data_IF_513238941725
#
_entry.id   IF_513238941725
#
_cell.length_a   1.000
_cell.length_b   1.000
_cell.length_c   1.000
_cell.angle_alpha   90.00
_cell.angle_beta   90.00
_cell.angle_gamma   90.00
#
_symmetry.space_group_name_H-M   'P 1'
#
loop_
_entity.id
_entity.type
_entity.pdbx_description
1 polymer ?
#
# COMPACT_ATOMS: atom_id res chain seq x y z
N UNK A 1 -23.38 16.06 -6.49
CA UNK A 1 -23.53 17.50 -6.45
C UNK A 1 -22.43 17.73 -5.50
N UNK A 2 -22.89 17.11 -3.97
CA UNK A 2 -21.37 17.63 -2.88
C UNK A 2 -20.19 17.58 -3.12
N UNK A 3 -19.89 16.30 -3.79
CA UNK A 3 -18.39 15.73 -3.87
C UNK A 3 -17.83 16.84 -4.95
N UNK A 4 -18.42 17.11 -5.92
CA UNK A 4 -17.87 18.47 -6.91
C UNK A 4 -17.56 19.52 -6.62
N UNK A 5 -18.76 19.95 -5.59
CA UNK A 5 -18.86 21.51 -4.39
C UNK A 5 -17.52 21.33 -3.42
N UNK A 6 -17.33 19.75 -3.21
CA UNK A 6 -16.03 19.84 -1.67
C UNK A 6 -14.78 20.08 -2.67
N UNK A 7 -14.51 19.42 -3.81
CA UNK A 7 -13.32 19.80 -4.94
C UNK A 7 -12.99 20.89 -4.98
N UNK A 8 -13.99 21.83 -5.75
CA UNK A 8 -14.01 23.27 -5.72
C UNK A 8 -13.58 23.41 -4.75
N UNK A 9 -13.73 23.52 -3.90
CA UNK A 9 -13.67 24.42 -2.43
C UNK A 9 -12.04 24.10 -1.79
N UNK A 10 -11.90 22.61 -2.48
CA UNK A 10 -10.44 22.25 -1.96
C UNK A 10 -9.21 23.36 -2.89
N UNK A 11 -9.94 23.94 -3.62
CA UNK A 11 -8.89 24.78 -4.97
C UNK A 11 -9.05 26.00 -4.29
N UNK A 12 -10.11 26.74 -3.66
CA UNK A 12 -10.26 27.55 -2.97
C UNK A 12 -9.06 28.24 -1.80
N UNK A 13 -8.78 26.94 -0.92
CA UNK A 13 -7.77 27.21 0.19
C UNK A 13 -6.37 27.45 -0.12
N UNK A 14 -5.88 28.84 -0.16
CA UNK A 14 -4.81 28.43 -0.55
C UNK A 14 -3.67 27.66 -0.42
N UNK A 15 -3.57 27.46 1.02
CA UNK A 15 -2.59 26.09 1.79
C UNK A 15 -2.86 25.05 1.44
N UNK A 16 -3.87 24.28 1.47
CA UNK A 16 -4.43 22.92 0.62
C UNK A 16 -3.82 22.98 -0.90
N UNK A 17 -4.67 24.07 -1.82
CA UNK A 17 -3.93 23.95 -2.98
C UNK A 17 -2.23 23.61 -3.19
N UNK A 18 -1.88 24.87 -2.42
CA UNK A 18 -0.19 24.36 -2.41
C UNK A 18 0.46 23.42 -2.22
N UNK A 19 -0.21 22.42 -1.44
CA UNK A 19 -0.35 21.19 -0.87
C UNK A 19 -0.12 20.51 -1.90
N UNK A 20 -1.34 20.55 -2.39
CA UNK A 20 -1.82 19.50 -3.47
C UNK A 20 -0.62 19.28 -5.08
N UNK A 21 -0.41 20.75 -5.19
CA UNK A 21 0.52 21.08 -6.31
C UNK A 21 1.74 20.75 -5.95
N UNK A 22 2.30 20.58 -4.69
CA UNK A 22 3.48 19.90 -4.10
C UNK A 22 3.78 18.58 -4.39
N UNK A 23 2.48 17.98 -3.92
CA UNK A 23 2.00 16.63 -4.02
C UNK A 23 2.31 16.24 -5.48
N UNK A 24 1.47 16.59 -6.48
CA UNK A 24 1.54 16.16 -7.84
C UNK A 24 2.47 17.11 -8.68
N UNK A 25 3.32 17.29 -8.36
CA UNK A 25 4.56 18.05 -8.76
C UNK A 25 5.57 17.29 -8.46
N UNK A 26 5.83 16.20 -7.16
CA UNK A 26 7.23 15.59 -6.66
C UNK A 26 5.91 13.83 -7.44
N UNK A 27 5.33 13.74 -7.80
CA UNK A 27 4.57 12.44 -8.25
C UNK A 27 4.82 12.44 -9.70
N UNK A 28 4.72 13.47 -10.55
CA UNK A 28 5.25 14.25 -11.71
C UNK A 28 7.36 13.53 -12.01
N UNK A 29 7.50 14.23 -11.13
CA UNK A 29 9.04 13.71 -11.38
C UNK A 29 9.34 12.55 -10.17
N UNK A 30 8.78 11.56 -9.70
CA UNK A 30 8.78 10.08 -9.79
C UNK A 30 7.96 9.20 -11.34
N UNK A 31 7.18 9.98 -11.79
CA UNK A 31 7.10 9.09 -13.31
C UNK A 31 7.58 9.42 -14.24
N UNK A 32 8.41 10.66 -14.48
CA UNK A 32 10.03 10.93 -15.20
C UNK A 32 11.42 10.23 -14.81
N UNK A 33 11.66 10.03 -13.83
CA UNK A 33 12.36 8.65 -13.19
C UNK A 33 12.30 7.47 -13.79
N UNK A 34 10.98 7.14 -13.68
CA UNK A 34 10.55 5.96 -14.27
C UNK A 34 10.64 5.51 -15.73
N UNK A 35 11.24 6.74 -16.50
CA UNK A 35 11.32 6.18 -18.28
C UNK A 35 13.00 6.66 -18.50
N UNK A 36 13.89 6.46 -17.21
CA UNK A 36 14.98 6.77 -17.45
C UNK A 36 15.73 5.44 -16.75
N UNK A 37 15.89 4.71 -17.86
CA UNK A 37 16.61 3.11 -17.87
C UNK A 37 17.76 3.15 -17.52
N UNK A 38 18.77 2.18 -16.84
CA UNK A 38 20.04 1.72 -16.35
C UNK A 38 21.01 1.87 -17.52
N UNK A 39 21.86 2.62 -17.48
CA UNK A 39 23.29 2.90 -18.26
C UNK A 39 23.63 1.45 -18.79
N UNK A 40 23.53 0.70 -19.87
CA UNK A 40 24.44 -0.01 -20.56
C UNK A 40 23.47 -1.56 -21.12
N UNK A 41 22.03 -1.17 -20.47
CA UNK A 41 20.66 -1.80 -20.73
C UNK A 41 19.83 -1.35 -22.26
N UNK A 42 19.75 -2.57 -22.86
CA UNK A 42 18.72 -2.65 -24.56
C UNK A 42 17.14 -2.37 -23.65
N UNK A 43 16.86 -1.59 -23.81
CA UNK A 43 15.02 -1.35 -23.44
C UNK A 43 14.48 -2.59 -24.55
N UNK A 44 14.79 -2.53 -25.53
CA UNK A 44 14.08 -3.65 -26.88
C UNK A 44 14.19 -5.18 -26.35
N UNK A 45 15.59 -5.58 -25.64
CA UNK A 45 15.60 -6.40 -25.62
C UNK A 45 14.54 -6.87 -24.52
N UNK A 46 14.74 -5.91 -23.55
CA UNK A 46 14.00 -6.02 -22.23
C UNK A 46 12.24 -6.58 -22.13
N UNK A 47 12.13 -5.60 -23.19
CA UNK A 47 10.70 -5.39 -23.76
C UNK A 47 10.07 -6.51 -24.56
N UNK A 48 10.94 -7.17 -25.11
CA UNK A 48 10.49 -8.38 -26.06
C UNK A 48 10.52 -9.59 -25.12
N UNK A 49 11.25 -9.47 -24.02
CA UNK A 49 11.77 -10.82 -23.61
C UNK A 49 10.25 -10.90 -22.00
N UNK A 50 10.26 -9.82 -21.68
CA UNK A 50 8.94 -9.86 -20.69
C UNK A 50 7.43 -9.90 -21.57
N UNK A 51 7.57 -9.53 -23.35
CA UNK A 51 6.49 -9.80 -23.63
C UNK A 51 6.09 -10.99 -24.33
N UNK A 52 7.72 -11.83 -24.33
CA UNK A 52 6.93 -13.44 -24.48
C UNK A 52 7.11 -14.18 -22.73
N UNK A 53 7.37 -13.54 -22.26
CA UNK A 53 7.56 -14.63 -20.79
C UNK A 53 6.22 -14.63 -20.21
N UNK A 54 5.18 -14.00 -20.71
CA UNK A 54 3.66 -14.50 -19.92
C UNK A 54 3.37 -13.59 -18.42
N UNK A 55 2.98 -14.44 -18.06
CA UNK A 55 2.48 -13.81 -16.25
C UNK A 55 3.89 -14.65 -15.19
N UNK A 56 4.26 -13.90 -14.88
CA UNK A 56 5.74 -14.07 -14.14
C UNK A 56 5.23 -13.22 -13.02
N UNK A 57 6.16 -13.70 -11.62
CA UNK A 57 6.28 -13.40 -10.45
C UNK A 57 6.56 -11.64 -10.70
N UNK A 58 7.45 -10.99 -11.88
CA UNK A 58 7.76 -9.95 -12.10
C UNK A 58 6.90 -8.91 -12.76
N UNK A 59 5.71 -9.77 -13.30
CA UNK A 59 4.80 -8.50 -13.73
C UNK A 59 3.81 -8.10 -12.84
N UNK A 60 3.60 -8.89 -11.29
CA UNK A 60 3.02 -8.63 -10.10
C UNK A 60 3.83 -7.29 -9.79
N UNK A 61 5.35 -7.31 -9.46
CA UNK A 61 6.13 -6.39 -9.07
C UNK A 61 5.81 -5.15 -9.71
N UNK A 62 6.69 -5.41 -11.02
CA UNK A 62 6.40 -3.98 -11.92
C UNK A 62 5.26 -3.26 -11.93
N UNK A 63 4.05 -3.73 -11.19
CA UNK A 63 2.41 -3.05 -11.38
C UNK A 63 2.78 -2.29 -10.64
N UNK A 64 3.52 -2.71 -9.30
CA UNK A 64 3.77 -1.86 -8.13
C UNK A 64 4.59 -0.56 -8.53
N UNK A 65 5.37 -1.12 -9.35
CA UNK A 65 6.43 -0.12 -9.39
C UNK A 65 6.72 1.11 -10.92
N UNK A 66 4.95 0.50 -11.79
CA UNK A 66 4.82 1.25 -12.49
C UNK A 66 4.81 1.28 -13.75
N UNK A 67 5.55 -0.15 -14.08
CA UNK A 67 6.38 -0.25 -15.60
C UNK A 67 7.60 -0.23 -15.43
N UNK A 68 8.44 0.36 -14.31
CA UNK A 68 9.92 0.28 -14.08
C UNK A 68 10.92 -0.45 -14.22
N UNK A 69 10.03 -1.62 -13.81
CA UNK A 69 11.16 -2.79 -13.49
C UNK A 69 11.24 -3.43 -15.31
N UNK A 70 10.17 -3.67 -15.56
CA UNK A 70 9.80 -4.39 -16.97
C UNK A 70 10.71 -3.57 -17.92
N UNK A 71 11.09 -1.70 -18.09
CA UNK A 71 11.91 -1.05 -18.97
C UNK A 71 13.05 -1.02 -17.99
N UNK A 72 13.63 -1.73 -17.08
CA UNK A 72 15.54 -1.62 -16.23
C UNK A 72 15.41 -0.39 -15.96
N UNK A 73 14.90 0.52 -15.07
CA UNK A 73 14.42 2.25 -15.19
C UNK A 73 15.53 2.12 -14.01
N UNK A 74 16.02 3.02 -13.48
CA UNK A 74 16.90 3.87 -12.31
C UNK A 74 15.84 3.33 -11.16
N UNK A 75 14.38 3.53 -11.45
CA UNK A 75 13.40 3.54 -10.45
C UNK A 75 12.92 1.55 -10.46
N UNK A 76 13.84 0.54 -10.88
CA UNK A 76 13.38 -0.85 -10.89
C UNK A 76 13.23 -1.46 -9.77
N UNK A 77 13.56 -0.91 -8.43
CA UNK A 77 13.17 -1.86 -7.20
C UNK A 77 12.02 -0.87 -6.82
N UNK A 78 11.78 0.27 -7.59
CA UNK A 78 10.56 1.63 -6.42
C UNK A 78 10.89 1.98 -4.83
N UNK A 79 9.77 1.41 -4.02
CA UNK A 79 9.70 1.76 -2.75
C UNK A 79 10.10 0.23 -2.30
N UNK A 80 9.68 -0.80 -2.60
CA UNK A 80 9.65 -1.82 -2.17
C UNK A 80 11.09 -2.51 -0.95
N UNK A 81 12.05 -1.98 -1.13
CA UNK A 81 13.47 -1.97 -0.27
C UNK A 81 12.86 -1.00 1.10
N UNK A 82 12.86 0.43 0.70
CA UNK A 82 12.21 0.50 1.94
C UNK A 82 11.05 -0.10 3.11
N UNK A 83 10.18 -0.20 2.11
CA UNK A 83 8.96 -1.21 2.66
C UNK A 83 9.29 -2.39 3.43
N UNK A 84 10.49 -3.13 2.96
CA UNK A 84 10.68 -4.19 3.71
C UNK A 84 11.77 -4.12 5.09
N UNK A 85 12.90 -2.71 4.71
CA UNK A 85 12.98 -2.31 5.71
C UNK A 85 12.58 -2.04 7.14
N UNK A 86 10.95 -1.12 6.97
CA UNK A 86 10.16 -0.50 7.73
C UNK A 86 9.80 -2.20 8.26
N UNK A 87 8.94 -3.14 7.76
CA UNK A 87 8.46 -4.01 8.27
C UNK A 87 9.49 -4.54 9.11
N UNK A 88 10.96 -5.51 8.89
CA UNK A 88 11.88 -5.78 9.45
C UNK A 88 11.78 -4.89 10.94
N UNK A 89 11.74 -3.58 11.03
CA UNK A 89 12.10 -2.82 12.15
C UNK A 89 10.98 -2.80 12.83
N UNK A 90 9.45 -3.16 12.24
CA UNK A 90 8.45 -3.17 13.24
C UNK A 90 8.15 -4.40 13.32
N UNK A 91 8.30 -5.31 12.84
CA UNK A 91 8.78 -6.83 13.88
C UNK A 91 9.84 -6.83 14.71
N UNK A 92 11.16 -6.25 14.79
CA UNK A 92 12.10 -6.00 16.12
C UNK A 92 11.46 -5.77 16.95
N UNK A 93 10.82 -3.86 16.74
CA UNK A 93 9.88 -3.52 17.15
C UNK A 93 8.71 -4.27 18.79
N UNK A 94 8.58 -5.29 18.09
CA UNK A 94 7.58 -6.77 18.70
C UNK A 94 8.32 -7.05 19.77
N UNK A 95 9.47 -7.74 19.22
CA UNK A 95 9.83 -8.74 20.04
C UNK A 95 11.41 -8.33 20.72
N UNK A 96 12.29 -7.01 20.49
CA UNK A 96 13.31 -6.52 20.82
C UNK A 96 13.09 -5.64 22.04
N UNK A 97 13.41 -5.64 23.31
CA UNK A 97 13.17 -4.69 24.52
C UNK A 97 13.90 -3.28 24.23
N UNK A 98 14.92 -2.72 23.31
CA UNK A 98 15.30 -1.88 22.79
C UNK A 98 14.65 -0.79 21.80
N UNK A 99 14.22 -1.56 21.00
CA UNK A 99 13.36 -0.63 19.79
C UNK A 99 11.62 -0.65 20.30
N UNK A 100 11.33 -1.68 21.71
CA UNK A 100 9.83 -1.56 22.06
C UNK A 100 10.81 0.04 22.96
N UNK A 101 10.99 -0.15 23.72
CA UNK A 101 11.52 1.60 24.53
C UNK A 101 11.52 2.84 23.75
N UNK A 102 12.53 2.38 22.16
CA UNK A 102 12.30 3.62 21.40
C UNK A 102 10.81 4.23 20.96
N UNK A 103 10.06 3.20 20.42
CA UNK A 103 8.76 3.17 20.23
C UNK A 103 8.25 3.94 21.25
N UNK A 104 8.38 4.14 22.85
CA UNK A 104 7.56 4.41 23.94
C UNK A 104 8.40 6.34 23.92
N UNK A 105 9.24 6.13 23.30
CA UNK A 105 10.26 7.25 23.63
C UNK A 105 9.60 8.39 23.10
N UNK A 106 8.32 8.70 22.48
CA UNK A 106 7.60 9.52 21.28
C UNK A 106 8.33 10.04 20.08
N UNK A 107 8.28 11.50 20.46
CA UNK A 107 9.14 11.67 18.62
C UNK A 107 10.45 11.53 18.37
N UNK A 108 11.22 11.31 19.59
CA UNK A 108 12.62 11.43 19.55
C UNK A 108 13.06 9.55 19.09
N UNK A 109 12.00 8.60 19.71
CA UNK A 109 12.78 7.58 18.97
C UNK A 109 11.56 6.60 17.99
N UNK A 110 10.89 7.69 17.46
CA UNK A 110 10.44 7.83 16.37
C UNK A 110 11.93 8.17 15.24
N UNK A 111 12.12 9.18 15.52
CA UNK A 111 13.15 9.83 14.26
C UNK A 111 14.51 8.46 14.62
N UNK A 112 14.82 7.84 15.96
CA UNK A 112 16.13 7.04 15.62
C UNK A 112 15.24 6.18 15.18
N UNK A 113 13.92 5.10 14.71
CA UNK A 113 13.38 4.21 14.23
C UNK A 113 13.63 4.48 12.71
N UNK A 114 13.40 5.66 12.27
CA UNK A 114 13.09 6.23 10.77
C UNK A 114 14.76 6.34 10.09
N UNK A 115 15.55 6.83 11.28
CA UNK A 115 17.00 6.57 10.79
C UNK A 115 17.40 5.13 10.45
N UNK A 116 16.87 4.35 11.33
CA UNK A 116 17.58 2.74 11.54
C UNK A 116 16.69 2.28 10.13
N UNK A 117 15.59 2.63 9.57
CA UNK A 117 14.74 2.05 8.14
C UNK A 117 15.36 2.68 7.07
N UNK A 118 15.84 3.55 6.92
CA UNK A 118 16.78 4.43 5.54
C UNK A 118 17.90 3.78 5.65
N UNK A 119 18.82 3.47 6.85
CA UNK A 119 19.77 2.50 6.49
C UNK A 119 19.91 1.16 6.23
N UNK A 120 18.49 0.65 6.67
CA UNK A 120 18.28 -0.86 6.28
C UNK A 120 17.43 -0.64 4.51
N UNK A 121 16.69 0.28 4.13
CA UNK A 121 16.48 0.52 2.92
C UNK A 121 17.59 0.38 2.47
N UNK A 122 18.69 1.21 2.28
CA UNK A 122 20.10 1.14 1.22
C UNK A 122 20.65 0.20 1.59
N UNK A 123 20.76 -0.95 2.54
CA UNK A 123 21.43 -2.29 2.79
C UNK A 123 20.73 -2.98 1.72
N UNK A 124 19.41 -2.86 2.13
CA UNK A 124 18.56 -3.82 1.17
C UNK A 124 18.71 -3.63 -0.36
N UNK A 125 18.14 -2.55 -0.60
CA UNK A 125 18.28 -1.60 -2.02
C UNK A 125 19.85 -2.58 -2.26
N UNK A 126 20.91 -1.86 -2.13
CA UNK A 126 21.77 -2.61 -2.84
C UNK A 126 22.23 -4.17 -2.88
N UNK A 127 21.27 -4.88 -1.91
CA UNK A 127 21.61 -6.40 -1.85
C UNK A 127 20.67 -6.81 -3.26
N UNK A 128 19.47 -6.42 -3.26
CA UNK A 128 18.79 -6.74 -4.49
C UNK A 128 18.81 -6.13 -5.80
N UNK A 129 19.66 -5.05 -6.07
CA UNK A 129 20.19 -4.38 -6.91
C UNK A 129 20.98 -5.19 -7.81
N UNK A 130 21.86 -5.62 -6.47
CA UNK A 130 23.11 -6.83 -6.92
C UNK A 130 22.35 -8.50 -7.58
N UNK A 131 21.08 -8.52 -7.30
CA UNK A 131 20.05 -9.85 -7.34
C UNK A 131 19.46 -8.83 -9.03
N UNK A 132 19.30 -8.10 -8.90
CA UNK A 132 18.80 -7.24 -10.33
C UNK A 132 19.86 -7.40 -11.36
N UNK A 133 21.04 -7.13 -11.09
CA UNK A 133 21.87 -6.44 -12.20
C UNK A 133 22.72 -8.03 -12.46
N UNK A 134 22.51 -9.29 -12.21
CA UNK A 134 22.62 -10.70 -12.40
C UNK A 134 21.84 -11.12 -12.78
N UNK A 135 19.88 -10.39 -12.73
CA UNK A 135 19.30 -10.77 -13.52
C UNK A 135 19.41 -10.70 -15.31
N UNK A 136 19.63 -9.49 -15.02
CA UNK A 136 19.54 -8.46 -16.44
C UNK A 136 20.73 -8.79 -17.80
N UNK A 137 21.89 -9.14 -16.74
CA UNK A 137 23.04 -10.15 -17.34
C UNK A 137 22.67 -11.06 -18.23
N UNK A 138 21.73 -12.09 -17.21
CA UNK A 138 21.37 -13.32 -17.91
C UNK A 138 20.02 -12.88 -18.51
N UNK A 139 19.53 -12.05 -19.28
CA UNK A 139 18.32 -11.88 -20.03
C UNK A 139 18.98 -12.01 -21.72
N UNK A 140 18.35 -12.61 -21.99
CA UNK A 140 18.58 -12.87 -23.36
C UNK A 140 17.39 -12.64 -24.17
N UNK A 141 17.14 -11.84 -25.32
CA UNK A 141 15.73 -11.78 -26.23
C UNK A 141 15.51 -13.22 -27.16
N UNK A 142 14.03 -13.43 -27.17
CA UNK A 142 13.61 -14.75 -27.26
C UNK A 142 13.84 -14.96 -28.70
N UNK A 143 13.82 -13.97 -29.61
CA UNK A 143 13.79 -13.70 -30.97
C UNK A 143 14.54 -13.72 -31.72
N UNK A 144 15.40 -12.62 -31.12
CA UNK A 144 16.72 -11.91 -31.80
C UNK A 144 18.36 -12.23 -31.41
N UNK A 145 17.94 -13.29 -30.00
CA UNK A 145 18.86 -13.72 -29.33
C UNK A 145 19.87 -12.69 -28.71
N UNK A 146 19.96 -11.73 -28.97
CA UNK A 146 20.70 -10.28 -28.37
C UNK A 146 20.64 -10.04 -26.76
N UNK A 147 21.52 -10.17 -25.80
CA UNK A 147 21.49 -9.96 -24.61
C UNK A 147 21.20 -8.92 -24.33
N UNK A 148 20.47 -8.62 -23.41
CA UNK A 148 20.49 -7.07 -22.94
C UNK A 148 20.97 -7.05 -21.81
N UNK A 149 22.57 -7.22 -21.81
CA UNK A 149 23.27 -6.40 -21.54
C UNK A 149 24.84 -6.96 -22.73
N UNK A 150 25.05 -6.00 -23.52
CA UNK A 150 25.99 -5.92 -24.16
C UNK A 150 27.53 -6.35 -23.83
N UNK A 151 27.59 -5.66 -22.98
CA UNK A 151 28.95 -5.87 -22.18
C UNK A 151 29.22 -5.76 -20.55
N UNK A 152 28.78 -7.08 -20.25
CA UNK A 152 28.55 -7.92 -18.95
C UNK A 152 29.80 -7.71 -18.13
N UNK A 153 30.03 -7.29 -16.89
CA UNK A 153 31.21 -7.05 -16.57
C UNK A 153 30.94 -6.37 -15.08
N UNK A 154 31.84 -6.34 -14.05
CA UNK A 154 32.42 -5.73 -12.61
C UNK A 154 32.13 -4.46 -12.73
N UNK A 155 32.16 -3.72 -13.77
CA UNK A 155 31.70 -2.11 -13.83
C UNK A 155 30.37 -2.31 -14.37
N UNK A 156 29.45 -2.98 -15.11
CA UNK A 156 28.13 -3.19 -15.35
C UNK A 156 27.23 -3.18 -13.79
N UNK A 157 27.67 -4.06 -13.28
CA UNK A 157 27.26 -4.52 -11.66
C UNK A 157 27.15 -3.75 -10.82
N UNK A 158 28.50 -2.83 -11.27
CA UNK A 158 28.41 -1.91 -9.59
C UNK A 158 27.83 -0.60 -10.21
N UNK A 159 27.97 -0.65 -11.59
CA UNK A 159 27.28 0.75 -11.71
C UNK A 159 25.41 0.58 -11.56
N UNK A 160 25.38 -0.48 -12.28
CA UNK A 160 23.49 -0.68 -11.77
C UNK A 160 23.31 -1.10 -10.72
N UNK A 161 24.03 -1.35 -9.71
CA UNK A 161 24.08 -1.33 -8.11
C UNK A 161 23.83 0.11 -7.30
N UNK A 162 24.95 0.64 -8.23
CA UNK A 162 24.93 2.16 -7.41
C UNK A 162 23.66 3.22 -7.95
N UNK A 163 23.09 3.02 -9.45
CA UNK A 163 22.08 3.57 -9.86
C UNK A 163 20.66 3.28 -8.65
N UNK A 164 20.31 1.93 -9.00
CA UNK A 164 19.35 1.54 -8.85
C UNK A 164 19.59 1.89 -7.23
N UNK A 165 20.25 1.66 -6.15
CA UNK A 165 19.99 2.05 -4.87
C UNK A 165 19.60 3.68 -4.78
N UNK A 166 20.57 4.46 -5.36
CA UNK A 166 20.25 5.80 -5.04
C UNK A 166 18.68 6.28 -5.72
N UNK A 167 18.73 5.39 -7.04
CA UNK A 167 17.23 5.40 -7.17
C UNK A 167 16.07 5.32 -5.89
N UNK A 168 16.38 4.74 -5.35
CA UNK A 168 15.78 3.58 -4.15
C UNK A 168 15.67 4.90 -3.33
N UNK A 169 16.21 5.38 -3.07
CA UNK A 169 17.13 6.10 -2.01
C UNK A 169 15.67 7.51 -2.39
N UNK A 170 16.46 8.39 -3.20
CA UNK A 170 15.18 9.11 -3.89
C UNK A 170 13.64 9.17 -3.88
N UNK A 171 13.34 7.71 -4.37
CA UNK A 171 11.73 7.54 -4.22
C UNK A 171 11.61 7.73 -2.61
N UNK A 172 12.64 7.31 -1.78
CA UNK A 172 11.92 6.93 -0.37
C UNK A 172 12.05 8.52 0.11
N UNK A 173 12.80 9.36 0.07
CA UNK A 173 12.81 10.64 -0.11
C UNK A 173 11.53 11.30 -0.57
N UNK A 174 11.46 11.06 -1.86
CA UNK A 174 10.10 11.65 -2.69
C UNK A 174 9.28 11.40 -1.48
N UNK A 175 8.73 10.02 -1.46
CA UNK A 175 7.60 9.64 -0.22
C UNK A 175 7.32 10.35 0.83
N UNK A 176 9.07 10.37 1.77
CA UNK A 176 9.26 11.48 3.09
C UNK A 176 9.06 13.38 2.73
N UNK A 177 9.02 12.94 1.63
CA UNK A 177 8.89 15.10 1.43
C UNK A 177 6.63 15.10 1.21
N UNK A 178 6.75 14.22 0.05
CA UNK A 178 5.07 14.49 0.32
C UNK A 178 4.21 13.88 1.59
N UNK A 179 4.70 13.07 2.69
CA UNK A 179 4.47 12.90 3.46
C UNK A 179 4.17 14.18 4.75
N UNK A 180 5.68 14.79 4.79
CA UNK A 180 5.43 15.82 5.44
C UNK A 180 5.53 17.33 5.08
N UNK A 181 4.91 17.49 3.75
CA UNK A 181 4.75 19.04 3.18
C UNK A 181 3.51 18.62 2.55
N UNK A 182 3.32 17.73 1.38
CA UNK A 182 1.93 17.54 0.77
C UNK A 182 0.75 16.84 1.67
N UNK A 183 -0.02 16.26 0.69
CA UNK A 183 -1.15 15.76 1.49
C UNK A 183 -0.98 14.17 1.22
N UNK A 184 -1.73 13.01 2.25
CA UNK A 184 -1.58 11.96 2.28
C UNK A 184 -0.43 11.34 2.78
N UNK A 185 -0.60 9.77 2.75
CA UNK A 185 0.82 8.94 2.91
C UNK A 185 1.64 9.25 1.50
N UNK A 186 2.75 9.91 1.38
CA UNK A 186 3.84 9.90 0.16
C UNK A 186 4.02 8.40 -0.56
N UNK A 187 4.37 7.37 0.73
CA UNK A 187 4.72 6.40 0.35
C UNK A 187 3.35 5.84 -0.44
N UNK A 188 2.59 5.50 0.42
CA UNK A 188 1.28 4.86 -0.35
C UNK A 188 0.85 5.72 -1.73
N UNK A 189 0.54 7.35 -1.44
CA UNK A 189 0.97 8.02 -3.07
C UNK A 189 1.60 7.52 -4.55
N UNK A 190 3.03 6.99 -3.96
CA UNK A 190 3.69 6.76 -4.94
C UNK A 190 3.61 5.17 -5.61
N UNK A 191 2.93 4.46 -4.91
CA UNK A 191 2.33 2.79 -5.21
C UNK A 191 1.40 2.86 -5.74
N UNK A 192 0.40 4.01 -5.34
CA UNK A 192 -0.77 4.49 -6.04
C UNK A 192 -1.53 4.83 -7.45
N UNK A 193 -0.09 5.86 -7.58
CA UNK A 193 0.14 5.96 -8.82
C UNK A 193 1.18 5.29 -9.99
N UNK A 194 1.82 4.37 -9.39
CA UNK A 194 2.58 3.35 -10.26
C UNK A 194 1.25 2.50 -10.62
N UNK A 195 0.57 2.08 -9.68
CA UNK A 195 -0.47 1.51 -10.17
C UNK A 195 -1.01 2.01 -11.11
N UNK A 196 -2.33 2.79 -11.33
CA UNK A 196 -2.89 3.64 -11.54
C UNK A 196 -2.26 4.07 -13.38
N UNK A 197 -0.93 4.47 -13.12
CA UNK A 197 -0.25 4.54 -14.41
C UNK A 197 0.07 3.23 -15.25
N UNK A 198 -0.71 2.31 -14.95
CA UNK A 198 -0.45 0.85 -15.57
C UNK A 198 -1.71 0.34 -16.01
N UNK A 199 -2.85 1.42 -15.74
CA UNK A 199 -3.83 1.22 -16.33
C UNK A 199 -4.37 0.87 -17.05
N UNK A 200 -4.22 2.18 -18.37
CA UNK A 200 -4.34 2.30 -19.80
C UNK A 200 -3.69 1.10 -20.67
N UNK A 201 -2.45 0.61 -19.83
CA UNK A 201 -1.87 -0.60 -20.55
C UNK A 201 -2.47 -1.76 -20.48
N UNK A 202 -2.71 -1.59 -19.07
CA UNK A 202 -3.82 -3.05 -19.13
C UNK A 202 -5.10 -3.34 -19.59
N UNK A 203 -5.89 -1.84 -20.06
CA UNK A 203 -7.15 -1.98 -21.09
C UNK A 203 -7.06 -2.68 -22.57
N UNK A 204 -5.82 -1.81 -22.57
CA UNK A 204 -5.17 -2.31 -24.01
C UNK A 204 -5.07 -3.13 -24.47
N UNK A 205 -3.99 -4.26 -23.46
CA UNK A 205 -3.88 -5.05 -23.46
C UNK A 205 -5.10 -6.56 -23.31
N UNK A 206 -6.24 -6.26 -22.46
CA UNK A 206 -7.48 -7.06 -22.45
C UNK A 206 -8.01 -6.75 -23.70
N UNK A 207 -8.31 -5.24 -24.35
CA UNK A 207 -9.04 -4.98 -25.66
C UNK A 207 -8.08 -5.67 -26.98
N UNK A 208 -6.69 -6.42 -26.79
CA UNK A 208 -5.83 -6.62 -28.21
C UNK A 208 -6.18 -8.21 -27.87
N UNK A 209 -6.43 -8.62 -26.65
CA UNK A 209 -6.62 -9.89 -25.94
C UNK A 209 -8.10 -10.09 -26.57
N UNK A 210 -8.93 -9.46 -26.22
CA UNK A 210 -10.37 -9.63 -26.76
C UNK A 210 -10.47 -9.78 -28.52
N UNK A 211 -10.00 -8.95 -29.31
CA UNK A 211 -10.41 -8.52 -30.24
C UNK A 211 -9.34 -10.22 -31.12
N UNK A 212 -8.12 -10.27 -30.90
CA UNK A 212 -7.14 -11.52 -31.49
C UNK A 212 -7.76 -13.06 -31.21
N UNK A 213 -7.95 -13.28 -29.81
CA UNK A 213 -7.86 -14.67 -29.57
C UNK A 213 -9.29 -15.56 -29.19
N UNK A 214 -10.51 -14.29 -29.71
CA UNK A 214 -11.96 -14.55 -29.31
C UNK A 214 -12.66 -14.45 -30.56
N UNK A 215 -13.85 -15.60 -31.25
CA UNK A 215 -14.10 -15.43 -32.48
C UNK A 215 -15.38 -14.41 -31.27
N UNK A 216 -16.12 -13.71 -31.89
CA UNK A 216 -16.68 -12.58 -31.54
C UNK A 216 -18.09 -12.35 -31.06
N UNK A 217 -18.86 -13.90 -31.05
CA UNK A 217 -20.12 -14.34 -30.37
C UNK A 217 -20.43 -15.22 -29.14
N UNK A 218 -19.15 -15.69 -29.03
CA UNK A 218 -19.33 -16.01 -27.53
C UNK A 218 -18.79 -15.70 -26.50
N UNK A 219 -18.43 -14.32 -26.66
CA UNK A 219 -17.51 -13.77 -25.33
C UNK A 219 -17.68 -12.27 -24.66
N UNK A 220 -19.01 -11.85 -25.51
CA UNK A 220 -19.56 -10.92 -24.91
C UNK A 220 -20.64 -10.63 -24.05
N UNK A 221 -20.84 -12.27 -23.10
CA UNK A 221 -20.98 -12.30 -22.50
C UNK A 221 -20.43 -12.90 -21.35
N UNK A 222 -19.45 -13.02 -21.53
CA UNK A 222 -17.88 -13.66 -20.57
C UNK A 222 -17.54 -12.31 -20.20
N UNK A 223 -17.57 -10.90 -21.24
CA UNK A 223 -17.07 -9.79 -21.01
C UNK A 223 -17.59 -8.97 -19.96
N UNK A 224 -19.34 -8.85 -20.42
CA UNK A 224 -20.13 -8.64 -19.29
C UNK A 224 -20.26 -9.07 -18.17
N UNK A 225 -19.60 -10.25 -18.07
CA UNK A 225 -20.08 -11.12 -16.68
C UNK A 225 -18.73 -10.55 -15.92
N UNK A 226 -17.45 -10.44 -16.70
CA UNK A 226 -16.33 -9.56 -16.15
C UNK A 226 -16.48 -8.42 -15.73
N UNK A 227 -16.65 -7.44 -16.27
CA UNK A 227 -16.78 -6.26 -16.00
C UNK A 227 -18.08 -5.91 -14.78
N UNK A 228 -19.40 -6.50 -15.08
CA UNK A 228 -20.15 -6.96 -13.53
C UNK A 228 -19.41 -7.18 -12.28
N UNK A 229 -18.61 -8.52 -13.00
CA UNK A 229 -17.93 -9.05 -11.68
C UNK A 229 -16.63 -8.13 -10.74
N UNK A 230 -16.54 -7.02 -11.57
CA UNK A 230 -15.31 -6.14 -11.42
C UNK A 230 -15.56 -4.94 -10.57
N UNK A 231 -16.99 -4.67 -11.25
CA UNK A 231 -18.13 -3.47 -10.19
C UNK A 231 -18.19 -4.14 -9.01
N UNK A 232 -18.28 -5.53 -8.93
CA UNK A 232 -19.36 -5.81 -7.72
C UNK A 232 -17.99 -6.23 -6.54
N UNK A 233 -16.43 -6.58 -6.73
CA UNK A 233 -15.59 -6.72 -6.21
C UNK A 233 -15.19 -4.91 -5.99
N UNK A 234 -15.06 -3.72 -6.71
CA UNK A 234 -14.38 -2.75 -6.04
C UNK A 234 -15.65 -2.23 -4.53
N UNK A 235 -17.09 -2.35 -5.26
CA UNK A 235 -18.17 -2.27 -4.56
C UNK A 235 -17.41 -3.11 -2.70
N UNK A 236 -17.14 -4.19 -3.00
CA UNK A 236 -17.19 -5.16 -1.83
C UNK A 236 -15.93 -4.55 -1.19
N UNK A 237 -15.30 -4.36 -1.63
CA UNK A 237 -13.40 -3.30 -1.58
C UNK A 237 -14.09 -1.81 -0.42
N UNK A 238 -14.91 -1.06 -1.20
CA UNK A 238 -15.21 0.11 -0.61
C UNK A 238 -16.01 -0.35 1.11
N UNK A 239 -17.12 -1.47 0.33
CA UNK A 239 -17.73 -1.72 1.88
C UNK A 239 -17.14 -2.23 3.06
N UNK A 240 -15.90 -2.78 2.87
CA UNK A 240 -15.10 -3.52 3.49
C UNK A 240 -13.98 -2.38 4.02
N UNK A 241 -13.74 -1.11 3.57
CA UNK A 241 -12.55 -0.57 3.89
C UNK A 241 -13.27 0.65 4.64
N UNK A 242 -14.59 0.93 4.47
CA UNK A 242 -15.62 1.80 5.12
C UNK A 242 -16.46 1.26 6.06
N UNK A 243 -16.35 -0.11 6.26
CA UNK A 243 -17.42 -1.16 7.12
C UNK A 243 -16.50 -0.19 8.71
N UNK A 244 -17.65 -0.46 9.75
CA UNK A 244 -17.45 0.58 11.23
C UNK A 244 -18.26 -0.17 11.95
N UNK A 245 -17.71 -0.69 13.10
CA UNK A 245 -18.57 -1.12 14.84
C UNK A 245 -18.64 0.15 14.84
N UNK A 246 -19.65 0.25 16.03
CA UNK A 246 -19.87 1.38 16.95
C UNK A 246 -20.48 1.04 17.98
N UNK A 247 -18.78 1.48 18.84
CA UNK A 247 -19.41 1.07 20.64
C UNK A 247 -19.98 2.01 20.96
N UNK A 248 -20.99 1.93 22.18
CA UNK A 248 -21.62 2.83 22.85
C UNK A 248 -20.26 3.02 23.90
N UNK A 249 -20.25 4.08 24.16
CA UNK A 249 -19.97 5.02 25.19
C UNK A 249 -20.44 6.14 25.70
N UNK A 250 -20.64 5.88 27.29
CA UNK A 250 -21.45 7.43 27.86
C UNK A 250 -20.12 8.00 29.07
N UNK A 251 -20.19 9.29 28.75
CA UNK A 251 -19.13 9.74 29.80
C UNK A 251 -19.97 10.99 31.14
N UNK A 252 -19.71 10.79 31.87
CA UNK A 252 -20.24 11.17 33.32
C UNK A 252 -20.80 12.30 33.28
N UNK A 253 -21.87 12.84 33.98
CA UNK A 253 -22.33 14.24 33.70
C UNK A 253 -21.63 14.67 34.84
N UNK A 254 -20.98 16.00 34.20
CA UNK A 254 -20.22 16.53 35.24
C UNK A 254 -21.48 18.11 35.65
N UNK A 255 -21.14 18.53 36.62
CA UNK A 255 -21.78 19.73 37.25
C UNK A 255 -20.69 20.78 37.50
N UNK A 256 -20.82 21.75 37.03
CA UNK A 256 -19.89 22.74 37.47
C UNK A 256 -20.95 24.03 38.08
N UNK A 257 -21.35 24.70 38.63
CA UNK A 257 -22.04 25.56 39.38
C UNK A 257 -23.49 25.16 38.61
N UNK A 258 -23.83 26.13 38.27
CA UNK A 258 -25.47 25.68 37.61
C UNK A 258 -25.51 24.98 36.67
N UNK A 259 -24.21 24.75 35.37
CA UNK A 259 -24.45 24.38 34.43
C UNK A 259 -23.65 22.57 34.64
N UNK A 260 -24.84 21.72 33.97
CA UNK A 260 -24.81 20.52 33.31
C UNK A 260 -23.47 20.19 32.41
N UNK A 261 -22.65 19.87 32.09
CA UNK A 261 -21.34 19.41 30.78
C UNK A 261 -21.76 17.86 31.29
N UNK A 262 -21.64 17.44 29.53
CA UNK A 262 -21.12 16.02 29.73
C UNK A 262 -22.54 14.89 29.61
N UNK A 263 -22.76 14.01 29.82
CA UNK A 263 -23.93 12.98 29.64
C UNK A 263 -24.67 12.84 28.12
N UNK A 264 -23.44 13.19 27.10
CA UNK A 264 -23.85 12.60 25.56
C UNK A 264 -23.15 11.36 25.95
N UNK A 265 -23.86 10.51 25.30
CA UNK A 265 -23.80 9.22 24.88
C UNK A 265 -22.65 9.40 23.08
N UNK A 266 -21.73 8.60 23.61
CA UNK A 266 -20.58 8.90 21.95
C UNK A 266 -20.56 7.33 21.83
N UNK A 267 -19.79 7.41 20.29
CA UNK A 267 -19.62 5.88 20.08
C UNK A 267 -18.26 5.73 19.48
N UNK A 268 -17.34 4.75 19.74
CA UNK A 268 -16.04 5.22 19.45
C UNK A 268 -16.21 4.04 18.08
N UNK A 269 -15.98 4.29 16.76
CA UNK A 269 -16.07 4.00 15.69
C UNK A 269 -14.33 2.73 15.54
N UNK A 270 -14.67 1.47 15.82
CA UNK A 270 -13.86 0.30 15.27
C UNK A 270 -13.72 0.28 13.91
N UNK A 271 -12.39 0.41 12.77
CA UNK A 271 -12.85 0.00 11.30
C UNK A 271 -12.76 -1.20 11.14
N UNK A 272 -13.38 -2.21 10.42
CA UNK A 272 -13.27 -3.54 10.00
C UNK A 272 -12.19 -4.03 9.85
N UNK A 273 -11.53 -3.50 8.74
CA UNK A 273 -10.46 -3.14 8.09
C UNK A 273 -9.13 -1.90 9.16
N UNK A 274 -8.85 -2.06 10.16
CA UNK A 274 -8.04 -0.98 11.21
C UNK A 274 -6.91 -1.00 10.56
N UNK A 275 -6.38 -2.17 9.75
CA UNK A 275 -4.78 -1.91 9.54
C UNK A 275 -4.94 -1.52 7.91
N UNK A 276 -5.56 -0.92 7.09
CA UNK A 276 -5.70 -0.76 5.75
C UNK A 276 -5.11 -1.47 5.27
N UNK A 277 -4.21 -1.05 3.87
CA UNK A 277 -3.50 -1.64 3.45
C UNK A 277 -2.52 -2.13 3.52
N UNK A 278 -1.47 -1.92 4.05
CA UNK A 278 -0.48 -2.47 4.77
C UNK A 278 -0.21 -3.36 5.25
N UNK A 279 -1.31 -4.40 5.49
CA UNK A 279 -0.93 -6.15 5.56
C UNK A 279 -0.91 -6.69 4.05
N UNK A 280 -1.10 -5.87 3.57
CA UNK A 280 -1.03 -7.10 1.53
C UNK A 280 0.15 -6.44 0.97
N UNK A 281 0.54 -5.10 1.31
CA UNK A 281 1.70 -4.61 0.95
C UNK A 281 3.31 -5.04 1.45
N UNK A 282 2.74 -5.58 2.90
CA UNK A 282 4.26 -6.46 3.67
C UNK A 282 3.78 -7.95 3.03
N UNK A 283 2.56 -8.62 3.15
CA UNK A 283 2.36 -10.27 2.50
C UNK A 283 3.45 -9.97 1.10
N UNK A 284 2.98 -9.00 0.14
CA UNK A 284 3.17 -9.34 -1.05
C UNK A 284 4.95 -8.95 -0.81
N UNK A 285 5.82 -8.08 -0.19
CA UNK A 285 6.91 -8.09 -0.30
C UNK A 285 7.57 -9.24 0.54
N UNK A 286 7.04 -9.68 1.12
CA UNK A 286 7.79 -11.07 1.87
C UNK A 286 7.69 -12.06 0.77
N UNK A 287 6.75 -12.12 -0.03
CA UNK A 287 5.91 -13.51 -1.04
C UNK A 287 7.38 -13.35 -2.30
N UNK A 288 7.58 -12.05 -2.60
CA UNK A 288 8.58 -11.61 -3.19
C UNK A 288 10.18 -12.00 -3.51
N UNK A 289 10.75 -12.09 -1.99
CA UNK A 289 11.87 -12.32 -1.63
C UNK A 289 12.36 -13.80 -2.14
N UNK A 290 11.55 -14.76 -2.12
CA UNK A 290 11.74 -16.12 -2.74
C UNK A 290 12.08 -16.01 -4.24
N UNK A 291 11.16 -15.66 -5.08
CA UNK A 291 11.31 -15.03 -6.05
C UNK A 291 13.24 -14.86 -6.32
N UNK A 292 13.06 -13.47 -5.40
CA UNK A 292 14.53 -12.67 -5.84
C UNK A 292 15.57 -13.67 -6.03
N UNK A 293 15.50 -14.42 -4.47
CA UNK A 293 16.66 -15.30 -4.27
C UNK A 293 17.03 -16.57 -5.56
N UNK A 294 15.85 -17.03 -5.70
CA UNK A 294 16.05 -18.24 -7.15
C UNK A 294 16.38 -17.96 -8.30
N UNK A 295 16.41 -16.16 -8.80
CA UNK A 295 17.24 -16.06 -9.76
C UNK A 295 18.40 -15.69 -9.89
N UNK A 296 18.82 -15.09 -8.23
CA UNK A 296 20.12 -15.26 -8.36
C UNK A 296 20.75 -16.76 -8.48
N UNK A 297 20.80 -17.64 -8.39
CA UNK A 297 20.86 -19.29 -8.46
C UNK A 297 20.63 -19.78 -9.56
N UNK A 298 20.38 -19.81 -10.91
CA UNK A 298 19.63 -20.30 -11.73
C UNK A 298 20.05 -21.50 -12.24
N UNK A 299 21.23 -21.95 -11.82
CA UNK A 299 21.82 -23.31 -11.93
C UNK A 299 21.69 -23.99 -11.02
N UNK A 300 21.10 -23.84 -9.93
CA UNK A 300 20.77 -24.87 -8.56
C UNK A 300 19.52 -25.41 -8.71
N UNK A 301 19.35 -27.21 -8.67
CA UNK A 301 18.15 -27.47 -8.95
C UNK A 301 17.19 -27.45 -7.26
N UNK A 302 17.68 -27.35 -6.52
CA UNK A 302 17.10 -26.89 -5.39
C UNK A 302 16.02 -25.75 -5.22
N UNK A 303 17.04 -24.01 -5.96
CA UNK A 303 16.40 -23.19 -6.19
C UNK A 303 15.45 -23.25 -7.26
N UNK A 304 16.01 -23.93 -7.84
CA UNK A 304 14.39 -24.26 -9.73
C UNK A 304 12.89 -24.55 -8.37
N UNK A 305 13.44 -25.66 -7.87
CA UNK A 305 12.32 -26.61 -6.90
C UNK A 305 11.42 -25.35 -6.19
N UNK A 306 12.39 -24.70 -5.67
CA UNK A 306 11.89 -23.17 -4.83
C UNK A 306 10.64 -22.66 -5.56
N UNK A 307 11.85 -21.94 -6.55
CA UNK A 307 10.99 -21.26 -7.69
C UNK A 307 10.09 -21.85 -8.22
N UNK A 308 9.62 -22.91 -8.50
CA UNK A 308 8.06 -23.35 -8.91
C UNK A 308 7.31 -23.44 -8.01
N UNK A 309 7.63 -23.68 -6.18
CA UNK A 309 6.71 -23.44 -5.48
C UNK A 309 6.07 -22.21 -5.04
N UNK A 310 6.62 -21.04 -5.18
CA UNK A 310 6.76 -19.69 -5.03
C UNK A 310 6.37 -18.82 -6.40
N UNK A 311 5.77 -19.76 -7.31
CA UNK A 311 5.28 -19.24 -8.71
C UNK A 311 3.94 -18.74 -8.38
N UNK A 312 3.43 -18.03 -9.70
CA UNK A 312 2.20 -17.17 -9.36
C UNK A 312 0.75 -18.27 -9.66
N UNK A 313 1.31 -19.60 -10.28
CA UNK A 313 0.38 -20.57 -10.77
C UNK A 313 0.04 -21.69 -9.46
N UNK A 314 1.13 -21.57 -8.62
CA UNK A 314 1.08 -22.53 -7.70
C UNK A 314 0.09 -22.46 -6.87
N UNK A 315 -0.95 -23.56 -6.22
CA UNK A 315 -2.03 -23.78 -5.12
C UNK A 315 -1.00 -22.90 -3.90
N UNK A 316 0.33 -23.53 -3.46
CA UNK A 316 0.92 -23.14 -2.53
C UNK A 316 1.14 -21.65 -2.27
N UNK A 317 1.22 -21.07 -3.61
CA UNK A 317 1.35 -19.51 -3.59
C UNK A 317 0.65 -18.42 -2.58
N UNK A 318 -0.74 -19.26 -3.49
CA UNK A 318 -2.11 -18.97 -3.35
C UNK A 318 -2.45 -18.87 -1.39
N UNK A 319 -2.12 -19.90 -1.31
CA UNK A 319 -2.57 -20.27 0.53
C UNK A 319 -1.19 -19.69 1.60
N UNK A 320 -0.07 -19.74 1.04
CA UNK A 320 1.03 -18.97 1.61
C UNK A 320 0.92 -17.60 1.83
N UNK A 321 0.21 -16.91 0.72
CA UNK A 321 0.07 -15.23 0.64
C UNK A 321 -0.95 -14.77 1.15
N UNK A 322 -2.31 -15.83 1.48
CA UNK A 322 -3.47 -15.39 2.39
C UNK A 322 -3.28 -15.60 3.45
N UNK A 323 -2.17 -16.90 4.19
CA UNK A 323 -1.90 -16.83 5.53
C UNK A 323 -0.77 -15.99 5.43
N UNK A 324 -0.22 -14.78 4.79
CA UNK A 324 0.57 -14.42 5.33
C UNK A 324 -0.32 -13.11 5.57
N UNK A 325 -1.10 -12.41 4.30
CA UNK A 325 -2.47 -11.28 4.78
C UNK A 325 -2.44 -11.54 5.60
N UNK A 326 -3.65 -12.71 6.59
CA UNK A 326 -4.23 -12.85 7.72
C UNK A 326 -3.18 -12.58 8.99
N UNK A 327 -2.12 -13.37 8.72
CA UNK A 327 -1.21 -13.03 10.14
C UNK A 327 -0.54 -11.66 9.86
N UNK A 328 -0.37 -10.86 9.10
CA UNK A 328 0.17 -8.92 8.84
C UNK A 328 -1.13 -8.62 9.33
N UNK A 329 -2.33 -8.71 9.40
CA UNK A 329 -3.27 -7.92 9.19
C UNK A 329 -3.60 -8.28 10.90
N UNK A 330 -3.49 -9.27 11.59
CA UNK A 330 -3.23 -9.22 13.09
C UNK A 330 -2.48 -8.78 13.66
N UNK A 331 -1.34 -8.92 13.32
CA UNK A 331 -0.20 -7.63 13.87
C UNK A 331 -0.07 -6.69 13.90
N UNK A 332 -0.40 -6.07 12.72
CA UNK A 332 0.03 -4.63 12.29
C UNK A 332 -1.73 -4.14 12.99
N UNK A 333 -2.41 -5.02 13.09
CA UNK A 333 -4.06 -3.98 13.99
C UNK A 333 -3.81 -4.75 15.61
N UNK A 334 -3.06 -5.19 16.16
CA UNK A 334 -2.32 -5.59 17.28
C UNK A 334 -1.51 -4.33 17.80
N UNK A 335 -0.38 -3.64 16.70
CA UNK A 335 0.08 -2.76 17.11
C UNK A 335 -0.14 -1.48 16.71
N UNK A 336 -0.80 -0.77 15.65
CA UNK A 336 -1.87 0.03 16.01
C UNK A 336 -3.10 0.58 17.17
N UNK A 337 -3.41 -0.33 17.45
CA UNK A 337 -4.61 0.02 18.54
C UNK A 337 -4.15 -1.07 19.63
N UNK A 338 -3.44 -0.24 20.77
CA UNK A 338 -3.46 -0.94 21.83
C UNK A 338 -4.85 -0.77 22.66
N UNK A 339 -5.56 -1.89 23.05
CA UNK A 339 -6.68 -1.63 23.74
C UNK A 339 -6.40 -1.44 24.98
N UNK A 340 -5.30 -1.25 25.74
CA UNK A 340 -5.20 -0.43 27.11
C UNK A 340 -4.80 0.78 27.39
N UNK A 341 -4.27 1.39 26.19
CA UNK A 341 -4.14 2.85 25.89
C UNK A 341 -5.32 3.23 25.60
N UNK A 342 -6.44 2.84 25.03
CA UNK A 342 -8.00 2.81 24.85
C UNK A 342 -8.12 3.02 25.78
N UNK A 343 -8.54 2.12 26.71
CA UNK A 343 -8.98 2.00 27.88
C UNK A 343 -8.22 3.42 29.14
N UNK A 344 -7.66 3.14 29.14
CA UNK A 344 -6.53 4.05 29.81
C UNK A 344 -7.48 5.58 29.50
N UNK A 345 -6.93 6.03 28.32
CA UNK A 345 -8.27 7.14 27.66
C UNK A 345 -9.27 7.82 27.91
N UNK A 346 -9.83 6.71 27.75
CA UNK A 346 -11.05 6.34 28.24
C UNK A 346 -11.91 6.62 29.77
N UNK A 347 -10.80 6.27 30.41
CA UNK A 347 -10.74 6.29 31.75
C UNK A 347 -10.67 7.45 32.26
N UNK A 348 -9.36 8.39 31.75
CA UNK A 348 -9.22 9.79 32.07
C UNK A 348 -10.27 10.64 31.59
N UNK A 349 -10.44 10.15 30.76
CA UNK A 349 -11.72 11.26 30.11
C UNK A 349 -13.19 11.19 31.12
N UNK A 350 -13.32 10.14 31.61
CA UNK A 350 -14.58 9.98 32.64
C UNK A 350 -15.66 9.17 31.66
N UNK A 351 -15.32 8.69 30.38
CA UNK A 351 -15.64 7.48 29.80
C UNK A 351 -16.13 6.57 30.26
N UNK A 352 -17.19 5.51 30.17
CA UNK A 352 -17.70 4.65 30.16
C UNK A 352 -18.04 3.70 28.88
N UNK A 353 -17.89 1.81 29.36
CA UNK A 353 -18.63 1.25 28.49
C UNK A 353 -20.02 0.94 29.27
N UNK A 354 -21.31 1.01 28.65
CA UNK A 354 -22.27 0.07 29.72
C UNK A 354 -22.33 -0.96 29.94
N UNK A 355 -22.31 -1.38 31.24
CA UNK A 355 -22.30 -2.69 31.69
C UNK A 355 -20.83 -3.44 31.73
N UNK A 356 -19.74 -2.25 32.04
CA UNK A 356 -18.55 -2.94 31.65
C UNK A 356 -17.73 -1.87 32.61
N UNK A 357 -16.87 -2.42 33.35
CA UNK A 357 -16.05 -1.46 34.47
C UNK A 357 -14.62 -0.72 34.04
N UNK A 358 -14.74 0.49 34.17
CA UNK A 358 -13.67 1.12 33.84
C UNK A 358 -12.33 0.75 34.02
N UNK A 359 -11.43 0.58 32.87
CA UNK A 359 -10.08 -0.34 33.29
C UNK A 359 -9.79 -1.19 32.38
N UNK A 360 -8.79 -2.38 33.23
CA UNK A 360 -8.58 -3.75 32.29
C UNK A 360 -9.85 -4.36 31.48
N UNK A 361 -10.57 -4.66 32.35
CA UNK A 361 -12.10 -5.16 32.01
C UNK A 361 -12.46 -4.62 30.19
N UNK A 362 -12.11 -3.43 30.37
CA UNK A 362 -12.89 -2.58 29.21
C UNK A 362 -11.89 -2.99 28.11
N UNK A 363 -10.41 -2.60 28.38
CA UNK A 363 -9.48 -3.01 27.55
C UNK A 363 -9.62 -4.59 27.09
N UNK A 364 -9.77 -5.64 27.68
CA UNK A 364 -10.22 -7.03 27.49
C UNK A 364 -11.35 -7.26 26.82
N UNK A 365 -12.45 -6.16 26.49
CA UNK A 365 -13.74 -6.36 26.38
C UNK A 365 -13.38 -5.44 24.67
N UNK A 366 -12.95 -4.50 24.22
CA UNK A 366 -12.35 -3.98 23.56
C UNK A 366 -11.73 -4.85 22.39
N UNK A 367 -10.35 -5.31 23.14
CA UNK A 367 -9.55 -6.58 22.64
C UNK A 367 -10.58 -7.83 21.77
N UNK A 368 -11.33 -8.16 22.36
CA UNK A 368 -12.26 -9.53 22.32
C UNK A 368 -13.15 -9.05 21.17
N UNK A 369 -13.58 -7.65 20.63
CA UNK A 369 -14.57 -7.20 20.00
C UNK A 369 -12.78 -7.03 18.50
N UNK A 370 -12.20 -6.25 18.55
CA UNK A 370 -10.94 -6.37 17.91
C UNK A 370 -10.54 -7.55 17.20
N UNK A 371 -10.54 -8.29 17.94
CA UNK A 371 -10.05 -9.96 17.52
C UNK A 371 -11.37 -10.49 16.48
N UNK A 372 -12.48 -10.62 17.31
CA UNK A 372 -13.52 -11.22 16.18
C UNK A 372 -13.80 -10.12 14.80
N UNK A 373 -13.68 -9.39 15.05
CA UNK A 373 -13.44 -8.04 13.55
C UNK A 373 -12.89 -8.58 12.47
N UNK A 374 -11.36 -8.34 13.19
CA UNK A 374 -10.11 -8.95 12.14
C UNK A 374 -10.00 -9.98 11.63
N UNK A 375 -10.66 -10.91 12.16
CA UNK A 375 -10.67 -12.23 11.66
C UNK A 375 -11.83 -12.49 10.16
N UNK A 376 -12.84 -12.05 9.88
CA UNK A 376 -13.93 -11.79 8.96
C UNK A 376 -12.95 -10.73 7.75
N UNK A 377 -12.68 -9.41 8.25
CA UNK A 377 -11.60 -8.31 7.43
C UNK A 377 -10.56 -9.03 6.90
N UNK A 378 -9.57 -10.22 7.93
CA UNK A 378 -8.22 -10.50 6.94
C UNK A 378 -8.47 -11.56 6.31
N UNK A 379 -9.89 -12.31 6.28
CA UNK A 379 -10.05 -13.22 5.60
C UNK A 379 -10.74 -12.64 4.24
N UNK A 380 -11.77 -11.53 4.27
CA UNK A 380 -11.92 -10.79 2.97
C UNK A 380 -11.48 -10.19 2.30
N UNK A 381 -9.91 -9.58 3.03
CA UNK A 381 -8.46 -9.14 2.16
C UNK A 381 -7.79 -10.16 1.54
N UNK A 382 -8.06 -11.22 2.17
CA UNK A 382 -7.25 -12.72 1.62
C UNK A 382 -7.94 -13.23 0.50
N UNK A 383 -9.34 -13.00 0.41
CA UNK A 383 -9.80 -13.74 -0.73
C UNK A 383 -10.03 -12.36 -1.99
N UNK A 384 -9.96 -10.95 -1.49
CA UNK A 384 -10.12 -9.96 -2.35
C UNK A 384 -8.17 -10.43 -3.40
N UNK A 385 -7.43 -10.61 -2.42
CA UNK A 385 -6.24 -10.67 -2.95
C UNK A 385 -5.39 -11.92 -3.68
N UNK A 386 -6.04 -13.21 -3.75
CA UNK A 386 -6.32 -14.40 -4.91
C UNK A 386 -7.49 -13.86 -5.91
N UNK A 387 -8.45 -13.33 -5.87
CA UNK A 387 -9.48 -13.11 -6.93
C UNK A 387 -8.84 -13.00 -8.16
N UNK A 388 -7.43 -12.14 -8.20
CA UNK A 388 -7.02 -12.26 -9.96
C UNK A 388 -6.83 -13.80 -10.38
N UNK A 389 -6.41 -14.07 -9.35
CA UNK A 389 -5.46 -15.20 -10.04
C UNK A 389 -6.52 -16.70 -10.34
N UNK A 390 -7.61 -16.49 -9.71
CA UNK A 390 -9.24 -17.22 -10.22
C UNK A 390 -9.25 -16.69 -11.58
N UNK A 391 -9.65 -15.29 -11.83
CA UNK A 391 -10.48 -14.84 -12.71
C UNK A 391 -9.41 -15.21 -13.79
N UNK A 392 -8.08 -14.69 -13.92
CA UNK A 392 -7.21 -15.04 -15.04
C UNK A 392 -7.27 -16.69 -15.05
N UNK A 393 -7.35 -17.58 -14.29
CA UNK A 393 -7.25 -19.11 -15.05
C UNK A 393 -9.07 -19.49 -15.38
N UNK A 394 -10.08 -18.89 -14.83
CA UNK A 394 -11.69 -19.35 -15.41
C UNK A 394 -12.03 -18.55 -16.39
N UNK A 395 -11.45 -17.44 -16.45
CA UNK A 395 -11.80 -16.39 -18.14
C UNK A 395 -10.98 -16.26 -18.94
N UNK A 396 -9.67 -16.69 -18.62
CA UNK A 396 -8.88 -16.68 -19.82
C UNK A 396 -8.39 -14.78 -19.87
N UNK A 397 -8.28 -13.82 -19.09
CA UNK A 397 -8.18 -12.95 -19.37
C UNK A 397 -6.86 -12.23 -19.22
N UNK A 398 -6.38 -11.29 -19.61
CA UNK A 398 -5.04 -10.44 -19.88
C UNK A 398 -4.78 -10.15 -17.99
N UNK A 399 -4.11 -11.08 -17.96
CA UNK A 399 -2.98 -10.95 -16.16
C UNK A 399 -3.07 -9.68 -15.63
N UNK A 400 -2.74 -8.77 -16.21
CA UNK A 400 -2.11 -7.38 -15.93
C UNK A 400 -3.74 -6.79 -15.61
N UNK A 401 -4.56 -7.06 -16.58
CA UNK A 401 -6.00 -6.29 -16.52
C UNK A 401 -6.73 -7.18 -15.02
N UNK A 402 -6.67 -8.40 -15.42
CA UNK A 402 -7.57 -9.23 -13.96
C UNK A 402 -6.77 -8.87 -12.22
N UNK A 403 -5.00 -8.32 -12.41
CA UNK A 403 -4.24 -8.05 -11.60
C UNK A 403 -4.99 -6.49 -10.72
N UNK A 404 -5.01 -6.01 -11.98
CA UNK A 404 -5.85 -4.10 -11.77
C UNK A 404 -7.00 -4.16 -10.73
N UNK A 405 -7.70 -4.98 -11.70
CA UNK A 405 -9.39 -4.71 -11.06
C UNK A 405 -9.90 -6.03 -9.99
N UNK A 406 -9.13 -6.54 -9.52
CA UNK A 406 -8.88 -7.62 -8.28
C UNK A 406 -7.57 -7.87 -8.44
N UNK A 407 -7.77 -7.86 -6.45
CA UNK A 407 -6.48 -8.27 -5.65
C UNK A 407 -5.27 -6.82 -5.26
N UNK A 408 -4.38 -7.05 -5.03
CA UNK A 408 -3.81 -6.05 -4.41
C UNK A 408 -3.88 -4.53 -4.70
N UNK A 409 -3.71 -4.55 -6.41
CA UNK A 409 -3.43 -3.67 -6.94
C UNK A 409 -4.81 -2.78 -6.76
N UNK A 410 -6.01 -3.50 -6.54
CA UNK A 410 -7.30 -2.54 -6.35
C UNK A 410 -7.88 -1.84 -4.62
N UNK A 411 -7.06 -2.92 -4.12
CA UNK A 411 -7.27 -2.76 -2.55
C UNK A 411 -6.25 -1.60 -1.98
N UNK A 412 -5.24 -1.56 -2.38
CA UNK A 412 -4.19 -0.38 -2.54
C UNK A 412 -4.76 0.88 -3.09
N UNK A 413 -5.40 0.68 -4.92
CA UNK A 413 -6.31 2.22 -5.12
C UNK A 413 -7.10 2.61 -4.44
N UNK A 414 -8.00 1.78 -4.22
CA UNK A 414 -9.52 2.11 -3.08
C UNK A 414 -8.91 2.82 -1.75
N UNK A 415 -7.99 1.83 -0.83
CA UNK A 415 -7.50 2.42 0.28
C UNK A 415 -7.26 3.81 0.38
N UNK A 416 -6.12 3.74 -0.73
CA UNK A 416 -5.25 5.09 -0.49
C UNK A 416 -5.82 6.12 -1.28
N UNK A 417 -6.85 6.53 -2.07
CA UNK A 417 -8.05 7.14 -2.43
C UNK A 417 -8.91 7.33 -1.39
N UNK A 418 -9.31 6.77 -0.29
CA UNK A 418 -10.10 6.80 0.54
C UNK A 418 -9.56 7.41 1.45
N UNK A 419 -8.59 7.16 1.95
CA UNK A 419 -7.82 7.76 3.46
C UNK A 419 -6.91 9.42 2.56
N UNK A 420 -6.97 9.07 1.39
CA UNK A 420 -6.52 10.83 0.89
C UNK A 420 -7.54 11.36 1.09
N UNK A 421 -8.86 11.15 0.50
CA UNK A 421 -10.30 11.60 0.74
C UNK A 421 -10.23 12.16 2.13
N UNK A 422 -10.17 11.40 2.94
CA UNK A 422 -10.44 11.52 4.38
C UNK A 422 -9.47 12.41 4.50
N UNK A 423 -8.40 12.48 4.63
CA UNK A 423 -7.19 13.67 5.18
C UNK A 423 -7.76 14.98 4.72
N UNK A 424 -7.68 15.29 3.85
CA UNK A 424 -8.97 16.52 2.63
C UNK A 424 -9.81 16.62 3.35
N UNK A 425 -10.77 15.62 3.44
CA UNK A 425 -11.95 16.23 4.46
C UNK A 425 -11.75 17.27 5.94
N UNK A 426 -10.84 16.53 6.28
CA UNK A 426 -10.51 16.61 7.72
C UNK A 426 -9.42 18.08 8.26
N UNK A 427 -9.13 18.06 6.90
CA UNK A 427 -8.56 19.40 7.06
C UNK A 427 -8.89 20.62 6.16
N UNK A 428 -10.12 20.63 5.61
CA UNK A 428 -11.46 21.30 5.41
C UNK A 428 -12.23 21.59 6.08
N UNK A 429 -12.64 20.93 7.40
CA UNK A 429 -13.45 21.07 8.28
C UNK A 429 -12.81 21.65 9.39
N UNK A 430 -11.37 21.55 9.89
CA UNK A 430 -10.46 22.17 10.70
C UNK A 430 -10.42 23.60 10.31
N UNK A 431 -10.46 24.18 8.81
CA UNK A 431 -10.05 25.45 8.90
C UNK A 431 -11.28 26.20 8.25
N UNK A 432 -12.82 25.69 8.00
CA UNK A 432 -14.00 26.04 8.20
C UNK A 432 -14.51 26.64 9.80
N UNK A 433 -13.87 25.82 10.86
CA UNK A 433 -13.86 26.21 11.99
C UNK A 433 -13.12 27.52 12.36
N UNK A 434 -12.03 27.55 11.74
CA UNK A 434 -11.06 28.46 12.10
C UNK A 434 -11.52 30.22 11.43
N UNK A 435 -12.02 30.02 10.06
CA UNK A 435 -12.56 30.83 9.38
C UNK A 435 -13.94 31.51 9.96
N UNK A 436 -14.83 30.66 10.56
CA UNK A 436 -15.35 31.29 11.93
C UNK A 436 -15.46 32.00 13.06
N UNK A 437 -14.24 31.67 13.33
CA UNK A 437 -13.92 32.04 14.65
C UNK A 437 -13.60 33.39 14.37
N UNK A 438 -12.48 33.35 13.28
CA UNK A 438 -12.20 34.56 12.95
C UNK A 438 -12.95 35.66 12.41
N UNK A 439 -13.96 35.49 11.94
CA UNK A 439 -15.25 36.44 12.04
C UNK A 439 -16.03 37.14 12.95
N UNK A 440 -16.04 36.20 14.10
CA UNK A 440 -16.81 36.58 15.52
C UNK A 440 -15.83 36.85 16.71
N UNK A 441 -15.55 38.36 15.85
CA UNK A 441 -15.35 39.40 17.02
C UNK A 441 -16.50 39.29 17.58
N UNK A 442 -16.59 38.67 19.14
CA UNK A 442 -17.70 39.13 20.07
C UNK A 442 -17.24 40.11 20.46
N UNK A 443 -17.93 41.33 20.09
CA UNK A 443 -17.96 42.84 20.94
C UNK A 443 -18.64 42.21 21.93
N UNK A 444 -17.76 41.92 23.52
CA UNK A 444 -17.99 42.06 24.79
C UNK A 444 -19.18 43.44 25.09
N UNK A 445 -20.67 42.95 25.13
CA UNK A 445 -21.35 44.04 25.38
C UNK A 445 -20.61 44.30 27.28
N UNK A 446 -19.89 45.31 27.43
CA UNK A 446 -20.23 46.18 28.43
C UNK A 446 -21.11 47.05 29.35
N UNK A 447 -21.56 46.36 30.19
CA UNK A 447 -22.22 47.17 30.91
C UNK A 447 -22.04 46.35 32.55
#
# INVERSE_FOLDING_TARGET
MQLLQSFQNCFKIPDLRRRIFFTVGLLVVYRIGGQITVPGVQLAVLTEFFQSSGNTLFGLYDMFVGGAFTRGTIFALGIMPYISASIILQLLGAVIPYFQKLQREGEEGRKKITQYTRYGTVFLAAAQSYGVSFFLINITAPLSGNPAVPNPGLGFTLSTMLTITTGTIFIMWLGEQITERGIGNGISLIIFIGIVAELPYAISQEYSHFLINRGFSKNIIEEIILVVLMFAVVAFVILLTQGLRKIPVQYAKRVVGRRVYGGQATHIPLRINTAGVIPIIFAQSIMFLPGTITQMFPGNEFMLMVGSFFSTESMFYWFAYSMMIVFFTYFYTAIVMDPNQLADNMKKHGGFIPGIRPGPRTAQYIDGIMTRITLPGSIALALVAIFPFFVTRQFNVAPSFAQFFGGTGLLIVVGVALDTLQQIESQLMTRHYEGFMKRGKIQGRRR
#
